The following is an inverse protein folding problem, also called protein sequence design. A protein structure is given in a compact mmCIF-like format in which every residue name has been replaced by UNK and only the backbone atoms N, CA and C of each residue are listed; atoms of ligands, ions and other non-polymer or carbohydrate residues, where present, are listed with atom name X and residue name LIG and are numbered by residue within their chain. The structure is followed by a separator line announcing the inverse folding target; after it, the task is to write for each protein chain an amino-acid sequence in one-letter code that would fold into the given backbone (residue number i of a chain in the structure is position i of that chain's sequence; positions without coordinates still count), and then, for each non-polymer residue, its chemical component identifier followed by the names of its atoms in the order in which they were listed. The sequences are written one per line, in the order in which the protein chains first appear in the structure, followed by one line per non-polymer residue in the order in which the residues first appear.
data_IF_953611328002
#
_entry.id   IF_953611328002
#
_cell.length_a   1.000
_cell.length_b   1.000
_cell.length_c   1.000
_cell.angle_alpha   90.00
_cell.angle_beta   90.00
_cell.angle_gamma   90.00
#
_symmetry.space_group_name_H-M   'P 1'
#
loop_
_entity.id
_entity.type
_entity.pdbx_description
1 polymer ?
#
# COMPACT_ATOMS: atom_id res chain seq x y z
N UNK A 1 2.47 -17.63 4.55
CA UNK A 1 2.00 -16.35 3.99
C UNK A 1 3.08 -15.96 3.03
N UNK A 2 2.63 -15.69 1.93
CA UNK A 2 2.83 -15.80 0.67
C UNK A 2 3.67 -14.73 0.43
N UNK A 3 4.07 -14.34 -0.91
CA UNK A 3 4.91 -12.68 -1.45
C UNK A 3 3.71 -11.75 -1.73
N UNK A 4 2.62 -11.86 -2.08
CA UNK A 4 1.58 -10.90 -1.97
C UNK A 4 0.74 -10.39 -0.66
N UNK A 5 0.59 -11.41 0.06
CA UNK A 5 0.55 -11.27 1.21
C UNK A 5 1.21 -9.71 1.85
N UNK A 6 2.77 -10.69 2.06
CA UNK A 6 3.87 -9.21 2.36
C UNK A 6 3.75 -7.94 1.62
N UNK A 7 3.66 -8.10 0.34
CA UNK A 7 3.50 -6.92 0.01
C UNK A 7 2.16 -6.14 0.24
N UNK A 8 0.82 -6.46 0.78
CA UNK A 8 -0.31 -6.08 1.17
C UNK A 8 0.14 -5.47 2.25
N UNK A 9 0.15 -6.46 3.87
CA UNK A 9 0.15 -6.00 4.81
C UNK A 9 1.21 -5.77 5.25
N UNK A 10 2.47 -5.47 4.81
CA UNK A 10 3.80 -4.47 5.51
C UNK A 10 3.69 -3.26 5.55
N UNK A 11 2.91 -2.64 4.56
CA UNK A 11 2.88 -1.23 4.05
C UNK A 11 1.82 -0.43 4.94
N UNK A 12 0.78 -1.48 5.35
CA UNK A 12 -0.29 -1.38 6.31
C UNK A 12 0.50 -1.36 7.49
N UNK A 13 1.02 -2.56 8.07
CA UNK A 13 1.69 -2.37 9.16
C UNK A 13 2.30 -1.00 9.74
N UNK A 14 3.22 -0.34 9.00
CA UNK A 14 4.22 0.23 9.18
C UNK A 14 3.01 1.72 8.97
N UNK A 15 2.22 1.70 8.50
CA UNK A 15 1.09 3.10 8.34
C UNK A 15 0.80 3.28 9.77
N UNK A 16 -0.17 1.85 10.07
CA UNK A 16 -0.86 1.74 11.26
C UNK A 16 0.41 2.09 12.66
N UNK A 17 1.51 1.42 12.54
CA UNK A 17 2.80 2.42 13.85
C UNK A 17 2.48 3.42 13.65
N UNK A 18 2.92 3.92 12.28
CA UNK A 18 3.45 5.14 12.30
C UNK A 18 1.65 6.52 12.76
N UNK A 19 1.04 5.88 12.47
CA UNK A 19 -0.56 6.66 12.92
C UNK A 19 -0.63 6.51 14.49
N UNK A 20 -0.01 5.24 15.07
CA UNK A 20 -0.18 4.93 16.70
C UNK A 20 0.51 5.84 17.22
N UNK A 21 1.67 5.95 17.31
CA UNK A 21 3.10 6.32 17.59
C UNK A 21 3.61 7.94 17.22
N UNK A 22 3.52 8.00 15.67
CA UNK A 22 4.15 9.08 15.17
C UNK A 22 3.32 10.43 15.58
N UNK A 23 4.21 11.41 15.86
CA UNK A 23 3.82 12.94 16.22
C UNK A 23 4.56 13.82 15.67
N UNK A 24 4.02 14.99 15.56
CA UNK A 24 5.13 15.95 14.68
C UNK A 24 5.75 16.86 15.48
N UNK A 25 6.43 16.25 16.61
CA UNK A 25 7.96 16.63 16.98
C UNK A 25 8.86 15.39 16.49
N UNK A 26 8.15 14.49 16.30
CA UNK A 26 9.41 13.43 15.78
C UNK A 26 9.29 13.13 14.39
N UNK A 27 9.17 14.30 13.56
CA UNK A 27 8.80 14.18 12.12
C UNK A 27 9.60 13.83 11.21
N UNK A 28 10.91 13.52 11.50
CA UNK A 28 12.15 13.39 11.51
C UNK A 28 12.35 11.62 11.21
N UNK A 29 11.71 10.78 12.39
CA UNK A 29 11.91 9.46 12.55
C UNK A 29 11.17 9.40 11.76
N UNK A 30 9.76 9.98 11.69
CA UNK A 30 8.62 9.19 10.89
C UNK A 30 8.97 9.45 9.67
N UNK A 31 9.47 10.12 8.84
CA UNK A 31 10.12 10.47 7.55
C UNK A 31 10.76 9.04 7.20
N UNK A 32 12.05 8.75 8.32
CA UNK A 32 12.73 7.91 8.06
C UNK A 32 12.30 6.14 8.15
N UNK A 33 11.27 6.29 8.95
CA UNK A 33 10.23 4.84 8.96
C UNK A 33 9.79 4.85 8.18
N UNK A 34 8.67 5.99 7.43
CA UNK A 34 7.89 5.61 6.20
C UNK A 34 8.90 5.19 5.14
N UNK A 35 10.10 6.26 4.87
CA UNK A 35 10.93 5.39 3.83
C UNK A 35 11.36 4.31 4.19
N UNK A 36 11.52 3.93 4.62
CA UNK A 36 11.96 2.39 5.17
C UNK A 36 11.24 1.04 4.80
N UNK A 37 9.58 1.72 5.44
CA UNK A 37 8.83 0.86 5.25
C UNK A 37 8.26 0.56 3.73
N UNK A 38 8.53 1.95 2.84
CA UNK A 38 8.29 1.84 1.67
C UNK A 38 8.91 1.33 0.41
N UNK A 39 10.56 0.90 1.22
CA UNK A 39 11.85 0.64 0.15
C UNK A 39 11.25 -0.74 0.76
N UNK A 40 11.35 -1.35 2.05
CA UNK A 40 11.03 -2.93 2.75
C UNK A 40 9.83 -3.58 1.54
N UNK A 41 8.89 -2.76 1.17
CA UNK A 41 7.45 -3.09 0.16
C UNK A 41 7.64 -2.99 -1.13
N UNK A 42 9.09 -2.38 -1.28
CA UNK A 42 8.94 -2.62 -3.00
C UNK A 42 10.27 -3.42 -2.77
N UNK A 43 10.79 -3.78 -1.72
CA UNK A 43 11.59 -4.92 -2.44
C UNK A 43 11.15 -6.39 -2.02
N UNK A 44 10.28 -6.86 -1.58
CA UNK A 44 9.58 -7.22 -1.11
C UNK A 44 8.48 -7.88 -2.18
N UNK A 45 8.28 -6.98 -3.54
CA UNK A 45 7.59 -7.33 -5.15
C UNK A 45 8.72 -7.09 -6.05
N UNK A 46 9.97 -7.16 -5.99
CA UNK A 46 11.09 -7.35 -7.06
C UNK A 46 11.07 -8.68 -7.17
N UNK A 47 10.85 -10.31 -6.20
CA UNK A 47 10.83 -11.58 -6.76
C UNK A 47 9.75 -11.86 -7.50
N UNK A 48 8.63 -11.26 -7.56
CA UNK A 48 7.71 -11.17 -8.50
C UNK A 48 8.06 -11.43 -10.06
N UNK A 49 8.95 -10.33 -10.29
CA UNK A 49 9.54 -9.94 -11.22
C UNK A 49 10.36 -11.32 -11.44
N UNK A 50 11.43 -11.49 -10.93
CA UNK A 50 12.25 -12.81 -11.06
C UNK A 50 11.53 -14.01 -11.17
N UNK A 51 10.55 -14.79 -10.81
CA UNK A 51 9.47 -15.68 -10.59
C UNK A 51 8.82 -15.84 -11.08
N UNK A 52 8.00 -14.98 -11.89
CA UNK A 52 7.35 -14.47 -13.01
C UNK A 52 7.21 -15.87 -13.98
N UNK A 53 6.27 -16.56 -14.39
CA UNK A 53 6.52 -17.20 -15.26
C UNK A 53 5.73 -16.90 -16.67
N UNK A 54 6.34 -16.39 -17.61
CA UNK A 54 5.94 -15.95 -18.94
C UNK A 54 5.14 -16.73 -20.04
N UNK A 55 5.36 -18.48 -19.59
CA UNK A 55 5.05 -19.09 -20.37
C UNK A 55 3.41 -19.63 -19.96
N UNK A 56 2.60 -19.22 -19.52
CA UNK A 56 1.50 -19.54 -18.71
C UNK A 56 0.65 -18.34 -18.90
N UNK A 57 -0.80 -18.47 -19.30
CA UNK A 57 -1.95 -17.20 -18.60
C UNK A 57 -2.06 -17.70 -17.33
N UNK A 58 -2.27 -18.54 -16.98
CA UNK A 58 -2.52 -18.56 -15.78
C UNK A 58 -2.39 -17.56 -14.47
N UNK A 59 -2.91 -17.62 -12.95
CA UNK A 59 -2.24 -16.63 -12.66
C UNK A 59 -1.86 -16.90 -11.47
N UNK A 60 -1.23 -16.02 -11.32
CA UNK A 60 0.46 -16.99 -10.30
C UNK A 60 0.46 -16.79 -9.14
N UNK A 61 1.05 -16.65 -8.13
CA UNK A 61 1.93 -16.38 -6.35
C UNK A 61 0.45 -16.30 -6.44
N UNK A 62 -0.67 -17.28 -6.52
CA UNK A 62 -1.96 -17.73 -6.08
C UNK A 62 -1.78 -18.45 -4.64
N UNK A 63 -2.68 -17.25 -3.86
CA UNK A 63 -2.92 -17.44 -2.09
C UNK A 63 -4.30 -17.53 -1.73
N UNK A 64 -4.91 -18.83 -1.29
CA UNK A 64 -6.04 -19.31 -0.87
C UNK A 64 -6.52 -19.32 0.21
N UNK A 65 -7.25 -18.82 1.00
CA UNK A 65 -7.21 -19.23 1.96
C UNK A 65 -9.22 -19.05 2.76
N UNK A 66 -9.88 -19.64 3.34
CA UNK A 66 -11.25 -19.39 3.36
C UNK A 66 -11.50 -18.42 4.44
N UNK A 67 -12.08 -17.14 4.23
CA UNK A 67 -12.20 -16.49 4.70
C UNK A 67 -13.77 -16.49 5.97
N UNK A 68 -14.47 -16.02 4.48
CA UNK A 68 -16.47 -16.72 5.04
C UNK A 68 -16.84 -17.66 4.64
N UNK A 69 -16.71 -18.70 5.35
CA UNK A 69 -16.96 -19.87 4.44
C UNK A 69 -18.41 -20.14 4.58
N UNK A 70 -19.63 -19.73 5.60
CA UNK A 70 -20.84 -19.22 4.85
C UNK A 70 -20.97 -19.01 3.73
N UNK A 71 -20.66 -17.78 2.98
CA UNK A 71 -21.12 -17.47 2.06
C UNK A 71 -19.48 -17.70 0.80
N UNK A 72 -19.39 -18.43 1.14
CA UNK A 72 -18.37 -18.82 0.02
C UNK A 72 -17.49 -17.91 -0.48
N UNK A 73 -16.85 -16.92 0.68
CA UNK A 73 -15.69 -15.76 0.41
C UNK A 73 -13.93 -16.76 0.97
N UNK A 74 -13.55 -16.13 -0.22
CA UNK A 74 -12.35 -16.84 0.12
C UNK A 74 -11.78 -15.35 0.20
N UNK A 75 -10.52 -15.90 1.20
CA UNK A 75 -8.95 -14.48 0.93
C UNK A 75 -8.07 -15.07 -0.21
N UNK A 76 -8.27 -15.19 -1.59
CA UNK A 76 -7.97 -15.31 -2.46
C UNK A 76 -6.90 -13.94 -3.49
N UNK A 77 -5.50 -14.23 -3.56
CA UNK A 77 -4.46 -13.27 -3.93
C UNK A 77 -4.30 -14.42 -5.42
N UNK A 78 -3.53 -13.38 -6.39
CA UNK A 78 -2.79 -13.56 -7.59
C UNK A 78 -2.59 -12.92 -8.46
N UNK A 79 -1.56 -13.28 -9.24
CA UNK A 79 -1.39 -11.99 -10.19
C UNK A 79 -1.00 -12.42 -11.70
N UNK A 80 -1.75 -11.75 -12.51
CA UNK A 80 -1.25 -12.58 -13.99
C UNK A 80 -0.16 -10.95 -14.16
N UNK A 81 0.08 -11.31 -15.97
CA UNK A 81 0.83 -10.45 -16.38
C UNK A 81 0.63 -8.94 -16.64
N UNK A 82 -0.45 -8.62 -16.32
CA UNK A 82 -0.99 -6.83 -16.79
C UNK A 82 -1.20 -6.41 -14.70
N UNK A 83 -1.77 -7.49 -13.99
CA UNK A 83 -1.53 -6.99 -12.34
C UNK A 83 -0.23 -7.22 -11.87
N UNK A 84 0.54 -7.69 -12.37
CA UNK A 84 1.55 -7.68 -12.00
C UNK A 84 2.52 -6.19 -12.01
N UNK A 85 2.47 -5.98 -13.44
CA UNK A 85 2.80 -4.30 -13.40
C UNK A 85 2.63 -3.72 -12.47
N UNK A 86 1.04 -3.31 -11.70
CA UNK A 86 0.35 -2.49 -11.10
C UNK A 86 0.91 -2.60 -9.70
N UNK A 87 1.11 -3.56 -9.42
CA UNK A 87 1.97 -3.92 -8.17
C UNK A 87 2.76 -3.56 -7.95
N UNK A 88 4.28 -4.00 -8.98
CA UNK A 88 5.21 -3.11 -8.90
C UNK A 88 5.44 -1.61 -9.28
N UNK A 89 4.38 -1.37 -9.82
CA UNK A 89 4.22 0.54 -9.97
C UNK A 89 3.36 0.84 -8.85
N UNK A 90 2.80 0.32 -8.11
CA UNK A 90 2.00 0.87 -6.86
C UNK A 90 3.26 0.97 -5.63
N UNK A 91 4.23 0.12 -5.69
CA UNK A 91 5.08 -0.14 -4.70
C UNK A 91 6.27 1.32 -4.86
N UNK A 92 6.98 1.26 -6.42
CA UNK A 92 8.04 2.16 -6.52
C UNK A 92 7.29 3.91 -6.24
N UNK A 93 5.79 3.67 -6.74
CA UNK A 93 5.85 4.98 -6.69
C UNK A 93 5.39 5.54 -5.20
N UNK A 94 5.29 4.52 -4.32
CA UNK A 94 4.99 4.72 -2.93
C UNK A 94 6.62 5.37 -1.93
N UNK A 95 7.66 4.70 -3.03
CA UNK A 95 8.81 5.06 -2.52
C UNK A 95 9.04 6.78 -2.81
N UNK A 96 8.41 7.26 -4.39
CA UNK A 96 8.62 8.45 -5.05
C UNK A 96 7.70 9.33 -3.91
N UNK A 97 7.09 8.71 -3.94
CA UNK A 97 5.86 9.98 -2.97
C UNK A 97 6.11 10.42 -1.43
N UNK A 98 6.97 9.45 -0.82
CA UNK A 98 7.67 9.38 0.35
C UNK A 98 8.47 10.43 0.34
N UNK A 99 9.62 9.98 -0.76
CA UNK A 99 10.73 11.31 -0.89
C UNK A 99 10.10 12.69 -1.16
N UNK A 100 9.19 12.64 -2.27
CA UNK A 100 8.65 13.98 -2.45
C UNK A 100 8.11 14.34 -1.69
N UNK A 101 7.58 14.01 -0.46
CA UNK A 101 6.43 14.75 0.56
C UNK A 101 7.21 14.86 1.46
N UNK A 102 9.04 14.33 1.20
CA UNK A 102 9.89 14.93 2.46
C UNK A 102 9.92 16.17 3.38
N UNK A 103 9.70 17.16 2.24
CA UNK A 103 9.97 18.74 2.53
C UNK A 103 8.48 19.56 2.69
N UNK A 104 7.87 18.83 1.66
CA UNK A 104 6.39 19.64 1.57
C UNK A 104 5.71 19.39 2.77
N UNK A 105 5.43 18.16 2.99
CA UNK A 105 4.28 17.72 4.12
C UNK A 105 5.51 17.93 5.46
N UNK A 106 4.90 19.23 6.00
CA UNK A 106 5.37 19.73 7.24
C UNK A 106 5.14 19.55 8.55
N UNK A 107 3.61 19.73 8.61
CA UNK A 107 2.10 18.99 9.58
C UNK A 107 1.28 17.97 9.44
N UNK A 108 1.15 17.23 10.33
CA UNK A 108 0.44 16.14 10.70
C UNK A 108 1.76 14.71 10.04
N UNK A 109 2.77 14.72 9.52
CA UNK A 109 3.68 13.83 8.99
C UNK A 109 3.08 12.60 9.17
N UNK A 110 2.90 12.21 10.35
CA UNK A 110 2.69 11.20 10.75
C UNK A 110 1.49 10.26 10.10
N UNK A 111 0.59 11.52 10.10
CA UNK A 111 -1.17 11.20 9.19
C UNK A 111 -0.94 10.98 8.07
N UNK A 112 -0.04 11.59 7.14
CA UNK A 112 0.01 11.78 5.77
C UNK A 112 0.74 10.14 5.44
N UNK A 113 2.17 10.42 6.03
CA UNK A 113 3.11 9.08 6.10
C UNK A 113 2.26 7.56 6.17
N UNK A 114 1.84 7.74 7.25
CA UNK A 114 0.98 6.37 7.36
C UNK A 114 -0.42 6.32 6.60
N UNK A 115 -0.80 6.91 6.31
CA UNK A 115 -2.05 6.79 5.94
C UNK A 115 -2.27 6.22 4.13
N UNK A 116 -0.55 7.44 3.66
CA UNK A 116 0.10 6.70 2.37
C UNK A 116 0.40 5.74 2.18
N UNK A 117 1.08 4.91 3.06
CA UNK A 117 1.50 3.07 3.22
C UNK A 117 0.42 2.64 3.47
N UNK A 118 -0.58 3.16 4.31
CA UNK A 118 -2.15 2.41 4.23
C UNK A 118 -2.70 1.88 2.98
N UNK A 119 -2.89 3.37 2.17
CA UNK A 119 -3.29 3.28 0.91
C UNK A 119 -2.55 2.46 -0.33
N UNK A 120 -0.98 2.40 0.11
CA UNK A 120 -0.47 1.58 -1.07
C UNK A 120 -0.90 0.08 -0.81
N UNK A 121 -0.76 -0.50 0.42
CA UNK A 121 -0.96 -2.16 1.12
C UNK A 121 -2.34 -1.94 0.00
N UNK A 122 -2.90 -1.33 0.29
CA UNK A 122 -4.82 -1.46 0.08
C UNK A 122 -4.77 -1.35 -1.76
N UNK A 123 -4.57 -0.73 -2.04
CA UNK A 123 -4.31 -0.69 -3.92
C UNK A 123 -3.59 -1.64 -4.21
N UNK A 124 -2.49 -2.05 -3.21
CA UNK A 124 -1.76 -3.82 -3.90
C UNK A 124 -2.46 -4.55 -3.53
N UNK A 125 -3.68 -4.88 -2.38
CA UNK A 125 -4.73 -5.54 -2.30
C UNK A 125 -5.89 -5.54 -3.44
N UNK A 126 -6.09 -4.34 -4.01
CA UNK A 126 -7.42 -4.36 -5.18
C UNK A 126 -6.18 -4.83 -6.28
N UNK A 127 -5.45 -4.74 -7.14
CA UNK A 127 -4.96 -5.67 -8.15
C UNK A 127 -4.41 -7.15 -7.52
N UNK A 128 -4.73 -7.52 -6.45
CA UNK A 128 -4.34 -8.88 -6.59
C UNK A 128 -5.26 -9.64 -6.28
N UNK A 129 -6.92 -9.01 -5.75
CA UNK A 129 -7.55 -10.01 -5.29
C UNK A 129 -8.63 -10.73 -6.25
N UNK A 130 -8.42 -12.28 -6.11
CA UNK A 130 -9.61 -12.93 -7.32
C UNK A 130 -10.83 -13.19 -6.66
N UNK A 131 -11.23 -12.63 -5.28
CA UNK A 131 -12.39 -13.11 -4.83
C UNK A 131 -13.04 -11.39 -4.88
N UNK A 132 -14.47 -11.53 -5.34
CA UNK A 132 -15.61 -9.99 -5.74
C UNK A 132 -15.68 -9.44 -4.60
N UNK A 133 -15.84 -9.85 -3.06
CA UNK A 133 -15.87 -9.36 -1.72
C UNK A 133 -14.72 -9.10 -1.42
N UNK A 134 -13.68 -9.48 -1.71
CA UNK A 134 -12.32 -9.27 -1.25
C UNK A 134 -11.93 -8.31 -2.00
N UNK A 135 -12.12 -7.77 -3.36
CA UNK A 135 -11.79 -6.68 -3.72
C UNK A 135 -12.56 -5.85 -3.51
N UNK A 136 -14.15 -5.62 -3.41
CA UNK A 136 -14.79 -4.78 -2.53
C UNK A 136 -14.09 -4.05 -1.81
N UNK A 137 -13.78 -5.06 -0.56
CA UNK A 137 -13.55 -4.47 0.77
C UNK A 137 -12.35 -3.93 0.77
N UNK A 138 -10.47 -4.32 -0.10
CA UNK A 138 -10.05 -3.92 -0.39
C UNK A 138 -10.00 -2.25 -1.11
N UNK A 139 -11.16 -2.39 -2.14
CA UNK A 139 -11.35 -0.86 -3.00
C UNK A 139 -12.23 0.20 -1.73
N UNK A 140 -13.19 -0.37 -1.45
CA UNK A 140 -13.91 0.31 -0.04
C UNK A 140 -12.79 1.04 1.07
N UNK A 141 -12.35 -0.29 1.27
CA UNK A 141 -10.93 0.43 2.31
C UNK A 141 -9.75 2.02 1.73
N UNK A 142 -9.74 1.67 0.68
CA UNK A 142 -8.66 2.55 -0.25
C UNK A 142 -9.23 4.30 0.21
N UNK A 143 -10.55 4.31 0.40
CA UNK A 143 -11.49 5.58 0.81
C UNK A 143 -10.86 6.34 2.08
N UNK A 144 -10.28 5.40 3.00
CA UNK A 144 -10.82 5.94 4.42
C UNK A 144 -9.00 6.41 4.85
N UNK A 145 -8.21 6.04 4.20
CA UNK A 145 -6.87 6.60 4.28
C UNK A 145 -6.54 7.73 2.86
N UNK A 146 -7.55 7.71 2.10
CA UNK A 146 -7.50 8.91 0.88
C UNK A 146 -7.83 10.18 1.85
N UNK A 147 -8.92 10.08 2.16
CA UNK A 147 -9.60 11.36 2.88
C UNK A 147 -7.85 12.35 3.48
N UNK A 148 -7.52 11.57 4.74
CA UNK A 148 -6.50 12.26 5.11
C UNK A 148 -5.57 12.78 4.25
N UNK A 149 -4.64 11.67 3.54
CA UNK A 149 -3.58 12.62 2.44
C UNK A 149 -4.34 13.50 1.12
N UNK A 150 -5.51 13.56 0.91
CA UNK A 150 -6.39 14.45 -0.12
C UNK A 150 -6.58 15.47 0.81
N UNK A 151 -6.76 15.83 2.03
CA UNK A 151 -6.97 17.07 3.16
C UNK A 151 -5.49 17.40 3.25
N UNK A 152 -4.25 17.14 3.45
CA UNK A 152 -2.93 17.64 3.42
C UNK A 152 -2.98 17.68 2.54
N UNK A 153 -2.77 17.60 1.28
CA UNK A 153 -2.69 17.78 0.45
C UNK A 153 -3.35 19.32 0.02
N UNK A 154 -4.57 18.98 -0.08
CA UNK A 154 -5.19 20.68 -0.04
C UNK A 154 -4.86 21.95 0.75
N UNK A 155 -4.53 21.70 2.26
CA UNK A 155 -4.35 22.40 2.76
C UNK A 155 -2.56 22.55 2.81
N UNK A 156 -1.36 21.87 2.38
CA UNK A 156 -0.72 22.40 1.97
C UNK A 156 -0.38 23.04 0.41
N UNK A 157 -1.12 23.20 -0.42
CA UNK A 157 -1.64 24.11 -1.62
C UNK A 157 -1.91 25.26 -1.35
N UNK A 158 -3.14 25.17 0.06
CA UNK A 158 -3.58 26.59 0.48
C UNK A 158 -2.54 27.57 1.17
N UNK A 159 -1.55 26.99 1.90
CA UNK A 159 -0.58 27.38 2.48
C UNK A 159 0.15 28.12 1.71
N UNK A 160 0.83 27.69 0.33
CA UNK A 160 1.34 28.29 -0.58
C UNK A 160 0.91 29.54 -1.18
N UNK A 161 -0.32 29.46 -1.60
CA UNK A 161 -0.88 30.59 -2.11
C UNK A 161 -0.97 31.55 -1.14
N UNK A 162 -1.22 31.56 0.01
CA UNK A 162 -1.29 32.56 1.06
C UNK A 162 -0.11 33.54 1.15
#
# INVERSE_FOLDING_TARGET
MGLLSLAIWVPIAFGIVLLATGRDEHAKVVRWIALIGAVISFLLTLPLYGQFDTTTAAMQFVEKTSWIARFNVNYHLGVDGISFWFVLLTAFITVIVVIAAWEVITQRVNQYMGAFLILSGLMIGVFTALDGLLFYVFFEATLIPMYPVSYTHLRAHETRHD
#
